data_IF_542967200087
#
_entry.id   IF_542967200087
#
_cell.length_a   1.000
_cell.length_b   1.000
_cell.length_c   1.000
_cell.angle_alpha   90.00
_cell.angle_beta   90.00
_cell.angle_gamma   90.00
#
_symmetry.space_group_name_H-M   'P 1'
#
loop_
_entity.id
_entity.type
_entity.pdbx_description
1 polymer ?
#
# COMPACT_ATOMS: atom_id res chain seq x y z
N UNK A 1 -5.95 16.31 -9.63
CA UNK A 1 -5.97 14.86 -9.27
C UNK A 1 -4.67 14.30 -7.63
N UNK A 2 -4.21 15.48 -7.94
CA UNK A 2 -2.71 15.51 -7.04
C UNK A 2 -2.60 14.81 -5.64
N UNK A 3 -4.20 14.71 -4.91
CA UNK A 3 -4.12 14.86 -3.49
C UNK A 3 -5.63 13.72 -3.47
N UNK A 4 -5.75 13.12 -4.85
CA UNK A 4 -6.71 12.28 -4.87
C UNK A 4 -6.32 10.79 -4.23
N UNK A 5 -7.39 9.94 -3.71
CA UNK A 5 -6.62 8.75 -3.38
C UNK A 5 -6.13 7.36 -3.97
N UNK A 6 -4.95 6.75 -3.75
CA UNK A 6 -4.92 5.92 -4.80
C UNK A 6 -5.31 4.26 -4.77
N UNK A 7 -5.00 3.66 -5.66
CA UNK A 7 -5.56 2.23 -5.64
C UNK A 7 -4.03 1.73 -6.51
N UNK A 8 -3.86 0.70 -4.69
CA UNK A 8 -2.46 -0.43 -5.27
C UNK A 8 -3.05 -1.45 -5.80
N UNK A 9 -2.70 -1.32 -7.02
CA UNK A 9 -2.32 -3.16 -7.98
C UNK A 9 -1.34 -4.20 -7.45
N UNK A 10 -1.47 -5.15 -6.92
CA UNK A 10 -0.26 -6.10 -6.13
C UNK A 10 -0.56 -7.19 -7.01
N UNK A 11 0.36 -7.14 -8.07
CA UNK A 11 0.44 -8.33 -9.11
C UNK A 11 1.18 -9.27 -8.54
N UNK A 12 1.04 -10.94 -8.21
CA UNK A 12 1.75 -11.96 -7.81
C UNK A 12 2.45 -12.38 -8.51
N UNK A 13 3.81 -13.01 -8.28
CA UNK A 13 4.63 -13.44 -9.14
C UNK A 13 5.01 -14.93 -8.62
N UNK A 14 5.50 -15.67 -9.74
CA UNK A 14 5.43 -17.60 -9.38
C UNK A 14 5.65 -18.00 -7.93
N UNK A 15 6.57 -17.33 -6.88
CA UNK A 15 6.75 -17.43 -5.48
C UNK A 15 5.47 -16.42 -4.53
N UNK A 16 4.68 -16.49 -5.38
CA UNK A 16 3.59 -15.50 -4.36
C UNK A 16 3.83 -14.12 -3.63
N UNK A 17 4.81 -13.11 -4.90
CA UNK A 17 5.60 -12.19 -3.96
C UNK A 17 5.49 -11.12 -4.50
N UNK A 18 5.13 -9.87 -4.39
CA UNK A 18 5.53 -8.66 -5.24
C UNK A 18 6.44 -7.50 -4.81
N UNK A 19 6.68 -6.84 -5.46
CA UNK A 19 7.35 -6.00 -4.80
C UNK A 19 7.17 -4.35 -5.97
N UNK A 20 7.20 -2.80 -5.05
CA UNK A 20 6.87 -1.95 -6.23
C UNK A 20 7.69 -0.87 -5.18
N UNK A 21 7.51 0.81 -6.07
CA UNK A 21 7.95 1.76 -5.14
C UNK A 21 6.52 2.47 -6.10
N UNK A 22 6.70 4.13 -4.82
CA UNK A 22 5.62 4.43 -4.75
C UNK A 22 6.36 6.06 -5.19
N UNK A 23 6.38 6.98 -5.87
CA UNK A 23 7.33 8.23 -5.66
C UNK A 23 5.91 9.44 -5.94
N UNK A 24 6.09 10.61 -5.08
CA UNK A 24 4.98 11.61 -5.56
C UNK A 24 6.30 12.72 -4.96
N UNK A 25 5.72 14.01 -5.88
CA UNK A 25 6.25 15.21 -5.42
C UNK A 25 5.18 16.91 -5.78
N UNK A 26 5.89 17.58 -5.85
CA UNK A 26 4.91 18.49 -6.78
C UNK A 26 4.58 18.87 -8.04
N UNK A 27 5.28 17.92 -8.90
CA UNK A 27 5.05 17.82 -10.48
C UNK A 27 5.66 18.55 -10.96
N UNK A 28 6.04 19.98 -10.49
CA UNK A 28 6.20 20.94 -11.25
C UNK A 28 7.52 21.34 -10.53
N UNK A 29 8.23 21.33 -9.40
CA UNK A 29 9.59 21.89 -9.32
C UNK A 29 10.76 21.17 -8.61
N UNK A 30 11.68 21.91 -8.67
CA UNK A 30 12.91 21.28 -8.09
C UNK A 30 13.01 21.00 -6.74
N UNK A 31 12.43 21.19 -6.08
CA UNK A 31 12.06 21.27 -4.41
C UNK A 31 12.08 19.38 -3.78
N UNK A 32 12.10 18.61 -4.93
CA UNK A 32 12.51 17.04 -5.05
C UNK A 32 13.90 17.26 -4.03
N UNK A 33 15.04 18.05 -4.74
CA UNK A 33 16.21 18.20 -4.85
C UNK A 33 16.75 18.45 -3.15
N UNK A 34 15.64 19.22 -2.77
CA UNK A 34 15.17 20.01 -1.10
C UNK A 34 14.73 18.84 -0.33
N UNK A 35 14.43 17.68 -0.78
CA UNK A 35 13.49 16.62 0.03
C UNK A 35 12.43 16.65 0.38
N UNK A 36 12.17 17.09 -0.52
CA UNK A 36 10.46 17.40 -1.01
C UNK A 36 9.69 16.38 -1.51
N UNK A 37 9.69 15.30 -1.10
CA UNK A 37 8.92 14.36 -1.65
C UNK A 37 8.64 13.25 -0.89
N UNK A 38 7.95 11.87 -1.30
CA UNK A 38 7.95 10.80 -1.03
C UNK A 38 8.37 10.52 -1.58
N UNK A 39 8.84 8.94 -1.42
CA UNK A 39 9.33 7.39 -1.79
C UNK A 39 9.15 6.39 -0.98
N UNK A 40 8.06 5.84 -1.14
CA UNK A 40 7.79 4.20 -0.53
C UNK A 40 8.21 3.19 -1.32
N UNK A 41 8.48 2.38 -0.55
CA UNK A 41 9.00 0.97 -1.08
C UNK A 41 7.69 0.17 -0.53
N UNK A 42 7.01 -0.89 -1.92
CA UNK A 42 6.32 -1.85 -1.38
C UNK A 42 6.02 -3.21 -1.62
N UNK A 43 5.97 -3.60 -0.45
CA UNK A 43 6.05 -5.34 -0.90
C UNK A 43 4.96 -6.30 -0.04
N UNK A 44 4.48 -7.41 -0.69
CA UNK A 44 3.96 -8.44 -0.63
C UNK A 44 4.44 -9.43 -0.19
N UNK A 45 4.59 -10.04 0.83
CA UNK A 45 4.67 -11.40 1.11
C UNK A 45 3.39 -12.03 1.50
N UNK A 46 3.61 -13.64 1.78
CA UNK A 46 2.32 -14.21 2.48
C UNK A 46 2.63 -14.03 3.91
N UNK A 47 0.98 -13.77 4.35
CA UNK A 47 0.99 -12.88 5.36
C UNK A 47 1.00 -11.15 5.80
N UNK A 48 2.17 -10.77 4.01
CA UNK A 48 1.92 -8.92 5.25
C UNK A 48 2.05 -8.29 3.91
N UNK A 49 1.54 -6.91 3.66
CA UNK A 49 2.21 -5.86 2.82
C UNK A 49 2.48 -5.13 3.62
N UNK A 50 3.79 -4.40 2.92
CA UNK A 50 4.37 -3.44 3.90
C UNK A 50 4.13 -2.15 3.15
N UNK A 51 4.44 -1.08 3.20
CA UNK A 51 4.62 0.26 2.96
C UNK A 51 5.58 1.32 4.06
N UNK A 52 6.92 1.15 3.34
CA UNK A 52 8.18 1.94 3.83
C UNK A 52 8.66 3.03 2.80
N UNK A 53 8.60 4.54 3.97
CA UNK A 53 9.53 5.22 3.62
C UNK A 53 10.60 5.21 3.28
N UNK A 54 11.53 5.15 1.93
CA UNK A 54 12.90 5.41 2.11
C UNK A 54 13.78 5.91 2.85
N UNK A 55 13.54 7.64 2.54
CA UNK A 55 13.89 8.76 2.98
C UNK A 55 13.22 9.14 4.33
N UNK A 56 14.23 8.95 5.49
CA UNK A 56 13.45 9.49 6.71
C UNK A 56 13.44 11.66 7.06
N UNK A 57 14.30 11.82 6.23
CA UNK A 57 14.96 13.02 6.19
C UNK A 57 13.64 14.12 5.18
N UNK A 58 13.25 13.33 4.03
CA UNK A 58 12.25 13.50 3.33
C UNK A 58 10.47 14.02 3.57
N UNK A 59 10.35 14.89 3.23
CA UNK A 59 9.07 15.48 4.02
C UNK A 59 8.31 16.48 2.83
N UNK A 60 7.12 16.00 2.49
CA UNK A 60 6.14 16.22 1.90
C UNK A 60 4.77 16.30 2.08
N UNK A 61 3.85 16.80 2.25
CA UNK A 61 2.67 17.29 2.67
C UNK A 61 1.44 16.30 1.83
N UNK A 62 1.01 15.56 1.97
CA UNK A 62 0.04 15.41 0.72
C UNK A 62 -1.05 14.26 1.90
N UNK A 63 -2.15 14.59 1.10
CA UNK A 63 -3.46 14.13 2.14
C UNK A 63 -4.02 12.93 1.57
N UNK A 64 -3.38 12.35 0.36
CA UNK A 64 -3.58 11.09 -0.21
C UNK A 64 -3.31 10.35 0.65
N UNK A 65 -4.14 9.32 0.31
CA UNK A 65 -4.12 7.67 0.95
C UNK A 65 -4.51 6.83 -0.26
N UNK A 66 -4.01 5.18 0.56
CA UNK A 66 -4.50 4.01 -0.22
C UNK A 66 -5.74 3.77 0.04
N UNK A 67 -7.13 4.18 -0.73
CA UNK A 67 -8.26 3.68 -0.78
C UNK A 67 -8.62 2.34 -0.89
N UNK A 68 -7.90 1.28 -1.92
CA UNK A 68 -8.32 0.33 -2.59
C UNK A 68 -7.07 -0.68 -2.87
N UNK A 69 -6.97 -1.91 -2.45
CA UNK A 69 -5.69 -2.42 -2.66
C UNK A 69 -6.63 -3.62 -3.48
N UNK A 70 -5.91 -4.56 -4.66
CA UNK A 70 -6.59 -5.01 -5.61
C UNK A 70 -5.31 -5.93 -5.37
N UNK A 71 -5.09 -7.44 -5.08
CA UNK A 71 -4.20 -8.54 -5.51
C UNK A 71 -4.19 -9.64 -6.34
N UNK A 72 -4.22 -9.60 -7.41
CA UNK A 72 -4.46 -9.88 -8.67
C UNK A 72 -2.78 -11.88 -8.31
N UNK A 73 -3.69 -12.37 -8.78
CA UNK A 73 -2.75 -14.16 -8.78
C UNK A 73 -2.60 -14.61 -7.27
N UNK A 74 -3.89 -14.57 -6.42
CA UNK A 74 -4.24 -14.94 -5.16
C UNK A 74 -4.64 -16.31 -4.80
N UNK A 75 -3.99 -17.71 -5.08
CA UNK A 75 -4.60 -19.08 -4.75
C UNK A 75 -5.55 -19.12 -3.54
N UNK A 76 -4.55 -18.73 -2.79
CA UNK A 76 -4.68 -18.97 -0.93
C UNK A 76 -5.22 -17.53 -0.22
N UNK A 77 -6.45 -17.16 -0.29
CA UNK A 77 -6.73 -15.94 0.08
C UNK A 77 -7.01 -16.40 2.16
N UNK A 78 -6.18 -15.01 2.43
CA UNK A 78 -6.77 -15.13 4.05
C UNK A 78 -8.06 -14.82 4.17
N UNK A 79 -8.46 -15.09 5.50
CA UNK A 79 -9.48 -15.06 5.99
C UNK A 79 -9.72 -13.35 6.70
N UNK A 80 -8.64 -13.03 7.12
CA UNK A 80 -8.63 -11.67 8.01
C UNK A 80 -7.68 -10.75 7.39
N UNK A 81 -7.29 -9.35 7.14
CA UNK A 81 -6.93 -8.15 7.09
C UNK A 81 -6.72 -7.59 7.70
N UNK A 82 -5.60 -6.95 8.46
CA UNK A 82 -5.43 -5.70 9.90
C UNK A 82 -4.37 -4.71 8.95
N UNK A 83 -4.75 -3.75 9.08
CA UNK A 83 -4.15 -2.40 8.90
C UNK A 83 -3.06 -1.83 9.96
N UNK A 84 -2.08 -2.18 10.82
CA UNK A 84 -1.38 -1.69 11.24
C UNK A 84 -0.51 -0.55 10.93
N UNK A 85 -1.00 0.92 11.76
CA UNK A 85 -0.47 2.05 11.50
C UNK A 85 -0.44 2.78 13.09
N UNK A 86 0.33 3.75 13.19
CA UNK A 86 -0.03 4.70 14.33
C UNK A 86 -0.19 4.05 15.60
N UNK A 87 0.36 2.75 15.96
CA UNK A 87 0.27 1.78 17.29
C UNK A 87 -1.18 1.44 17.19
N UNK A 88 -1.69 1.39 16.69
CA UNK A 88 -3.13 0.84 16.03
C UNK A 88 -3.65 -0.40 15.28
N UNK A 89 -4.12 -1.09 15.15
CA UNK A 89 -4.44 -2.11 14.85
C UNK A 89 -5.70 -2.39 14.07
N UNK A 90 -6.59 -1.87 13.05
CA UNK A 90 -8.04 -1.90 12.08
C UNK A 90 -7.82 -3.15 11.17
N UNK A 91 -9.35 -3.50 11.46
CA UNK A 91 -9.54 -4.61 10.94
C UNK A 91 -9.98 -4.25 9.20
N UNK A 92 -9.66 -4.64 8.80
CA UNK A 92 -9.95 -4.22 6.91
C UNK A 92 -11.59 -5.34 6.03
N UNK A 93 -11.83 -4.94 5.45
CA UNK A 93 -12.73 -5.45 4.93
C UNK A 93 -12.12 -6.10 3.35
N UNK A 94 -12.31 -7.36 3.13
CA UNK A 94 -11.88 -8.57 2.25
C UNK A 94 -12.94 -8.59 1.12
N UNK A 95 -12.85 -8.49 -0.13
CA UNK A 95 -13.64 -9.67 -0.89
C UNK A 95 -12.79 -10.17 -1.76
N UNK A 96 -13.34 -11.34 -1.91
CA UNK A 96 -12.51 -12.51 -2.66
C UNK A 96 -13.17 -13.06 -4.40
N UNK A 97 -12.76 -12.40 -5.53
CA UNK A 97 -13.50 -12.50 -6.75
C UNK A 97 -12.67 -14.09 -7.22
N UNK A 98 -13.07 -15.17 -7.07
CA UNK A 98 -12.96 -16.52 -7.08
C UNK A 98 -12.59 -16.92 -8.61
N UNK A 99 -13.23 -16.48 -9.53
CA UNK A 99 -13.55 -16.81 -10.64
C UNK A 99 -12.22 -16.36 -11.59
N UNK A 100 -11.46 -15.01 -10.85
CA UNK A 100 -10.04 -14.39 -11.79
C UNK A 100 -8.62 -14.20 -10.91
N UNK A 101 -8.56 -15.49 -9.11
CA UNK A 101 -8.04 -14.84 -8.25
C UNK A 101 -7.60 -13.72 -7.76
N UNK A 102 -8.30 -12.76 -7.64
CA UNK A 102 -8.26 -11.42 -7.07
C UNK A 102 -9.05 -11.14 -5.86
N UNK A 103 -8.06 -11.02 -4.84
CA UNK A 103 -8.46 -10.36 -3.54
C UNK A 103 -8.56 -8.71 -3.27
N UNK A 104 -9.81 -8.05 -3.03
CA UNK A 104 -9.94 -6.84 -2.79
C UNK A 104 -9.81 -6.29 -1.44
N UNK A 105 -9.07 -5.60 -1.06
CA UNK A 105 -8.99 -4.81 0.17
C UNK A 105 -9.51 -3.41 0.08
N UNK A 106 -10.88 -3.41 0.72
CA UNK A 106 -11.83 -2.06 0.62
C UNK A 106 -11.70 -1.23 1.86
N UNK A 107 -11.00 0.13 1.02
CA UNK A 107 -11.12 1.31 2.19
C UNK A 107 -10.23 1.05 3.68
N UNK A 108 -8.42 0.93 3.22
CA UNK A 108 -7.43 0.64 4.25
C UNK A 108 -7.57 2.06 4.79
N UNK A 109 -7.89 2.98 4.33
CA UNK A 109 -7.46 4.30 5.28
C UNK A 109 -6.02 4.63 5.40
N UNK A 110 -4.82 3.98 4.38
CA UNK A 110 -3.25 4.19 5.09
C UNK A 110 -2.90 5.27 4.02
N UNK A 111 -2.19 6.03 5.03
CA UNK A 111 -1.94 7.13 4.78
C UNK A 111 -0.23 6.91 3.79
N UNK A 112 -0.23 7.91 2.67
CA UNK A 112 0.97 7.41 1.51
C UNK A 112 2.19 8.60 2.56
N UNK A 113 2.13 9.24 3.69
CA UNK A 113 2.72 10.04 4.11
C UNK A 113 4.22 9.31 5.49
N UNK A 114 2.99 7.66 5.72
CA UNK A 114 3.87 7.89 6.75
C UNK A 114 4.09 5.98 6.58
N UNK A 115 4.94 5.49 7.11
CA UNK A 115 4.98 3.92 7.12
C UNK A 115 3.80 3.34 8.02
N UNK A 116 3.16 1.86 6.75
CA UNK A 116 2.33 0.95 7.56
C UNK A 116 2.27 -0.45 7.21
N UNK A 117 1.57 -0.93 7.27
CA UNK A 117 1.76 -2.42 7.32
C UNK A 117 0.39 -3.64 7.20
N UNK A 118 -0.28 -3.99 6.03
CA UNK A 118 -1.52 -5.06 6.75
C UNK A 118 -0.91 -6.25 6.91
N UNK A 119 -1.26 -7.07 8.02
CA UNK A 119 -1.21 -8.02 8.10
C UNK A 119 -2.42 -8.99 8.07
N UNK A 120 -1.88 -10.62 7.36
CA UNK A 120 -3.34 -11.35 6.98
C UNK A 120 -3.11 -12.69 7.92
N UNK A 121 -4.30 -13.04 8.19
CA UNK A 121 -4.24 -14.04 9.03
C UNK A 121 -5.39 -15.21 8.43
N UNK A 122 -5.24 -16.64 8.34
CA UNK A 122 -5.79 -17.74 8.30
C UNK A 122 -7.55 -17.47 8.79
#
# INVERSE_FOLDING_TARGET
>A
MANDPFTLVVALDANNTAHGTLYIDDGETYEYKNNKYIYAKISYVPKQITYTLVNPSAQFASRAWIERIVIAGIRTAPRTARLQHGGRSTALQMTLHRGNDVLVIRKPGAPVSEDWSIQFAE
#
